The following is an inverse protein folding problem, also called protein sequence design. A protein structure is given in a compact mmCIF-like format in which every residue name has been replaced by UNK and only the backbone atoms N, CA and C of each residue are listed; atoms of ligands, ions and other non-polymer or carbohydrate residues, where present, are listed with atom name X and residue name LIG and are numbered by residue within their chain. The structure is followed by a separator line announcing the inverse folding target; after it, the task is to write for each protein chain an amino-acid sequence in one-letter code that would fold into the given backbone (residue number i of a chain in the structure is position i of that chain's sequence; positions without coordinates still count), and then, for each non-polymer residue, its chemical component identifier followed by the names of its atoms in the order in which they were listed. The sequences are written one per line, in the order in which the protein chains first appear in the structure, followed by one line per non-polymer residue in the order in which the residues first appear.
data_IF_891600426537
#
_entry.id   IF_891600426537
#
_cell.length_a   1.000
_cell.length_b   1.000
_cell.length_c   1.000
_cell.angle_alpha   90.00
_cell.angle_beta   90.00
_cell.angle_gamma   90.00
#
_symmetry.space_group_name_H-M   'P 1'
#
loop_
_entity.id
_entity.type
_entity.pdbx_description
1 polymer ?
#
# COMPACT_ATOMS: atom_id res chain seq x y z
N UNK A 1 30.84 12.05 -46.62
CA UNK A 1 30.09 11.93 -47.73
C UNK A 1 28.63 11.67 -46.73
N UNK A 2 27.40 12.55 -46.52
CA UNK A 2 26.70 11.84 -45.75
C UNK A 2 25.08 11.97 -46.62
N UNK A 3 25.21 10.78 -46.70
CA UNK A 3 23.77 10.99 -47.70
C UNK A 3 22.17 11.31 -47.49
N UNK A 4 22.37 12.37 -48.21
CA UNK A 4 20.77 13.21 -47.93
C UNK A 4 19.59 12.16 -47.38
N UNK A 5 18.88 12.09 -46.66
CA UNK A 5 18.27 10.77 -46.22
C UNK A 5 16.87 11.43 -46.91
N UNK A 6 16.17 10.43 -47.98
CA UNK A 6 15.24 11.05 -48.72
C UNK A 6 13.77 11.23 -47.81
N UNK A 7 13.27 12.30 -47.48
CA UNK A 7 12.05 12.34 -46.41
C UNK A 7 11.19 11.41 -47.36
N UNK A 8 10.91 10.37 -46.52
CA UNK A 8 9.78 9.33 -47.18
C UNK A 8 8.47 10.09 -46.51
N UNK A 9 7.54 10.90 -47.85
CA UNK A 9 6.30 11.39 -47.62
C UNK A 9 5.27 10.34 -47.25
N UNK A 10 4.85 10.35 -46.08
CA UNK A 10 3.70 9.52 -45.56
C UNK A 10 2.45 10.40 -45.57
N UNK A 11 1.39 9.47 -46.46
CA UNK A 11 0.09 10.46 -46.93
C UNK A 11 -0.65 10.97 -45.65
N UNK A 12 -0.99 12.10 -46.16
CA UNK A 12 -1.84 13.25 -44.90
C UNK A 12 -2.52 12.34 -44.41
N UNK A 13 -2.75 12.60 -43.18
CA UNK A 13 -3.53 12.29 -42.38
C UNK A 13 -3.13 10.41 -41.45
N UNK A 14 -2.28 9.75 -41.78
CA UNK A 14 -1.48 8.67 -41.85
C UNK A 14 -0.86 8.97 -40.33
N UNK A 15 -0.81 10.14 -39.80
CA UNK A 15 -0.31 9.78 -38.21
C UNK A 15 -1.27 10.49 -37.58
N UNK A 16 -1.40 10.14 -35.86
CA UNK A 16 -2.00 10.94 -34.77
C UNK A 16 -0.89 12.37 -34.52
N UNK A 17 -1.48 13.41 -34.25
CA UNK A 17 -1.12 14.68 -34.29
C UNK A 17 -0.07 14.28 -33.03
N UNK A 18 1.70 14.66 -33.34
CA UNK A 18 2.89 13.85 -32.48
C UNK A 18 2.15 14.26 -30.94
N UNK A 19 1.11 15.28 -30.69
CA UNK A 19 1.00 15.89 -28.96
C UNK A 19 0.25 15.07 -28.32
N UNK A 20 -1.00 14.40 -29.28
CA UNK A 20 -1.94 13.57 -28.58
C UNK A 20 -1.63 12.16 -28.79
N UNK A 21 -0.61 11.42 -29.31
CA UNK A 21 -0.04 10.33 -28.92
C UNK A 21 1.26 10.27 -27.73
N UNK A 22 1.68 11.43 -27.57
CA UNK A 22 2.57 11.65 -26.30
C UNK A 22 1.64 11.37 -25.01
N UNK A 23 0.48 12.30 -24.92
CA UNK A 23 -0.34 12.39 -24.16
C UNK A 23 -1.38 10.73 -23.56
N UNK A 24 -1.61 10.32 -24.88
CA UNK A 24 -2.05 8.68 -24.49
C UNK A 24 -1.01 7.82 -23.97
N UNK A 25 0.49 7.83 -24.42
CA UNK A 25 1.23 6.89 -24.00
C UNK A 25 1.80 7.27 -22.48
N UNK A 26 1.39 9.05 -22.10
CA UNK A 26 1.91 8.78 -20.84
C UNK A 26 0.80 8.27 -19.99
N UNK A 27 -0.50 8.62 -20.67
CA UNK A 27 -1.77 7.93 -19.62
C UNK A 27 -1.19 6.54 -19.50
N UNK A 28 -1.23 6.14 -20.49
CA UNK A 28 -0.83 4.72 -20.42
C UNK A 28 0.10 4.14 -19.22
N UNK A 29 1.62 4.87 -19.54
CA UNK A 29 2.48 4.44 -18.04
C UNK A 29 1.76 5.33 -16.97
N UNK A 30 1.08 6.25 -16.60
CA UNK A 30 0.36 6.42 -15.40
C UNK A 30 -0.48 5.10 -15.07
N UNK A 31 -1.62 4.21 -15.68
CA UNK A 31 -2.59 3.38 -15.54
C UNK A 31 -1.53 2.43 -15.17
N UNK A 32 -0.35 2.10 -15.67
CA UNK A 32 0.30 1.20 -16.11
C UNK A 32 1.15 1.13 -14.41
N UNK A 33 1.54 2.36 -13.87
CA UNK A 33 2.02 2.51 -12.46
C UNK A 33 1.21 1.98 -11.79
N UNK A 34 0.13 2.68 -11.61
CA UNK A 34 -1.41 2.40 -11.05
C UNK A 34 -1.28 0.91 -10.92
N UNK A 35 -1.64 -0.26 -11.79
CA UNK A 35 -1.49 -1.14 -11.90
C UNK A 35 -0.46 -2.12 -10.81
N UNK A 36 1.20 -1.68 -11.82
CA UNK A 36 2.16 -2.39 -11.04
C UNK A 36 1.81 -2.09 -9.41
N UNK A 37 1.58 -0.75 -8.74
CA UNK A 37 1.61 -0.55 -7.12
C UNK A 37 0.53 -1.15 -6.84
N UNK A 38 -1.10 -1.06 -6.91
CA UNK A 38 -1.83 -2.06 -6.29
C UNK A 38 -1.59 -3.59 -6.88
N UNK A 39 -0.89 -4.01 -7.57
CA UNK A 39 -0.90 -5.22 -8.25
C UNK A 39 0.17 -6.23 -7.17
N UNK A 40 1.02 -4.83 -6.80
CA UNK A 40 2.51 -5.48 -5.78
C UNK A 40 2.30 -5.29 -4.54
N UNK A 41 1.57 -4.20 -3.84
CA UNK A 41 1.51 -4.10 -2.71
C UNK A 41 0.44 -5.39 -2.05
N UNK A 42 0.00 -6.34 -2.82
CA UNK A 42 -0.06 -7.57 -1.29
C UNK A 42 1.14 -8.87 -1.12
N UNK A 43 2.32 -8.10 -2.18
CA UNK A 43 3.58 -8.95 -1.80
C UNK A 43 3.78 -8.39 -1.14
N UNK A 44 4.40 -6.74 -1.11
CA UNK A 44 5.08 -6.28 0.16
C UNK A 44 4.46 -5.75 1.70
N UNK A 45 3.28 -5.84 1.27
CA UNK A 45 2.78 -5.07 2.37
C UNK A 45 2.28 -6.32 3.46
N UNK A 46 1.96 -7.72 2.68
CA UNK A 46 2.06 -8.95 3.53
C UNK A 46 2.78 -9.95 4.03
N UNK A 47 4.52 -9.51 3.21
CA UNK A 47 5.61 -9.78 3.79
C UNK A 47 6.09 -9.10 5.01
N UNK A 48 5.98 -7.24 4.88
CA UNK A 48 6.17 -7.19 5.95
C UNK A 48 5.39 -6.97 7.14
N UNK A 49 4.16 -7.09 6.87
CA UNK A 49 3.58 -7.44 7.85
C UNK A 49 3.43 -8.60 8.17
N UNK A 50 3.76 -9.88 7.86
CA UNK A 50 4.06 -11.37 8.04
C UNK A 50 5.23 -11.15 8.74
N UNK A 51 5.95 -10.86 8.51
CA UNK A 51 7.36 -10.60 8.61
C UNK A 51 7.48 -9.79 10.58
N UNK A 52 6.78 -8.92 10.65
CA UNK A 52 6.43 -8.17 11.81
C UNK A 52 5.89 -8.79 12.83
N UNK A 53 4.79 -9.40 12.53
CA UNK A 53 3.95 -10.09 12.93
C UNK A 53 4.91 -11.37 13.90
N UNK A 54 5.65 -12.16 12.96
CA UNK A 54 6.72 -13.42 13.44
C UNK A 54 7.64 -12.80 14.56
N UNK A 55 8.41 -11.96 13.85
CA UNK A 55 8.87 -11.39 15.39
C UNK A 55 8.59 -10.92 16.76
N UNK A 56 7.56 -10.55 16.44
CA UNK A 56 7.01 -10.17 17.80
C UNK A 56 6.62 -11.12 18.46
N UNK A 57 5.96 -12.05 17.55
CA UNK A 57 6.02 -13.66 18.17
C UNK A 57 7.00 -14.46 18.82
N UNK A 58 7.93 -14.35 17.90
CA UNK A 58 9.00 -15.05 17.92
C UNK A 58 9.89 -14.12 19.68
N UNK A 59 10.00 -12.90 19.79
CA UNK A 59 10.29 -12.22 20.51
C UNK A 59 9.24 -12.75 22.13
N UNK A 60 8.48 -12.64 22.29
CA UNK A 60 6.90 -13.22 23.20
C UNK A 60 7.52 -14.73 23.43
N UNK A 61 7.42 -15.77 22.51
CA UNK A 61 7.86 -16.95 22.85
C UNK A 61 9.48 -16.87 23.41
N UNK A 62 10.28 -16.31 22.69
CA UNK A 62 11.85 -16.23 23.68
C UNK A 62 12.68 -17.11 22.72
N UNK A 63 12.30 -17.22 21.07
CA UNK A 63 13.47 -17.81 20.16
C UNK A 63 12.73 -17.61 19.12
N UNK A 64 13.39 -18.20 18.06
CA UNK A 64 13.34 -18.52 16.52
C UNK A 64 14.35 -17.94 15.41
N UNK A 65 14.50 -18.53 14.56
CA UNK A 65 15.93 -19.00 13.35
C UNK A 65 15.53 -17.76 12.97
N UNK A 66 14.73 -16.43 13.22
CA UNK A 66 14.55 -15.29 12.50
C UNK A 66 15.53 -13.81 13.50
N UNK A 67 14.71 -14.13 14.23
CA UNK A 67 14.94 -12.96 15.55
C UNK A 67 16.47 -13.68 15.93
N UNK A 68 16.93 -14.80 16.01
CA UNK A 68 17.97 -15.00 16.34
C UNK A 68 19.28 -14.31 15.81
N UNK A 69 19.12 -15.07 14.10
CA UNK A 69 20.31 -14.40 13.26
C UNK A 69 19.89 -12.81 13.22
N UNK A 70 19.41 -12.33 13.48
CA UNK A 70 19.09 -10.67 13.26
C UNK A 70 20.08 -10.08 14.62
N UNK A 71 19.99 -11.17 15.89
CA UNK A 71 20.54 -10.47 16.80
C UNK A 71 21.82 -11.57 17.73
N UNK A 72 22.50 -12.70 16.29
CA UNK A 72 23.35 -13.33 16.60
C UNK A 72 24.59 -12.54 17.52
N UNK A 73 24.75 -11.45 16.74
CA UNK A 73 26.51 -10.64 17.75
C UNK A 73 25.46 -9.82 18.86
N UNK A 74 24.73 -9.92 19.31
CA UNK A 74 24.10 -9.50 20.64
C UNK A 74 24.29 -10.37 21.61
N UNK A 75 25.05 -10.37 22.83
CA UNK A 75 24.76 -11.67 23.75
C UNK A 75 23.65 -11.27 24.84
N UNK A 76 23.85 -9.66 25.21
CA UNK A 76 22.79 -9.51 25.80
C UNK A 76 21.36 -9.55 25.57
N UNK A 77 21.01 -9.19 24.40
CA UNK A 77 19.60 -9.70 23.52
C UNK A 77 19.54 -10.95 23.20
N UNK A 78 20.30 -12.18 23.19
CA UNK A 78 19.90 -13.23 23.43
C UNK A 78 19.79 -14.09 25.03
N UNK A 79 20.24 -13.44 25.74
CA UNK A 79 20.06 -13.48 27.11
C UNK A 79 18.42 -13.43 27.63
N UNK A 80 18.16 -12.37 26.68
CA UNK A 80 16.54 -11.43 27.17
C UNK A 80 15.64 -12.31 26.83
N UNK A 81 16.26 -13.02 25.35
CA UNK A 81 14.85 -14.13 24.79
C UNK A 81 14.81 -15.40 25.52
N UNK A 82 15.96 -15.49 26.49
CA UNK A 82 15.95 -16.66 27.48
C UNK A 82 15.03 -16.34 28.44
N UNK A 83 15.31 -15.05 28.98
CA UNK A 83 14.33 -15.30 29.70
C UNK A 83 12.76 -14.54 29.54
N UNK A 84 12.69 -14.15 28.86
CA UNK A 84 11.50 -14.01 27.76
C UNK A 84 10.57 -15.63 27.66
N UNK A 85 11.26 -16.61 27.52
CA UNK A 85 11.23 -18.21 27.17
C UNK A 85 10.95 -18.57 28.78
N UNK A 86 11.49 -18.33 29.92
CA UNK A 86 10.82 -18.92 31.10
C UNK A 86 9.37 -17.67 31.66
N UNK A 87 8.95 -16.45 30.78
CA UNK A 87 8.39 -15.93 31.21
C UNK A 87 7.29 -16.15 30.45
N UNK A 88 7.63 -16.68 29.55
CA UNK A 88 6.49 -17.61 28.39
C UNK A 88 5.76 -18.82 29.53
N UNK A 89 6.56 -19.78 29.93
CA UNK A 89 5.96 -20.89 30.52
C UNK A 89 5.56 -19.95 31.65
N UNK A 90 6.20 -19.38 32.31
CA UNK A 90 4.92 -18.80 33.41
C UNK A 90 3.46 -18.31 33.28
N UNK A 91 2.84 -17.65 31.96
CA UNK A 91 1.78 -17.32 31.79
C UNK A 91 0.76 -18.68 31.50
N UNK A 92 -0.99 -18.15 31.69
CA UNK A 92 -1.28 -19.32 31.87
C UNK A 92 -1.23 -20.02 30.60
N UNK A 93 -1.84 -21.47 30.86
CA UNK A 93 -1.85 -22.50 29.84
C UNK A 93 -2.62 -22.30 28.15
N UNK A 94 -3.74 -21.70 28.95
CA UNK A 94 -4.50 -21.02 27.91
C UNK A 94 -3.76 -19.72 26.66
N UNK A 95 -3.54 -19.02 27.39
CA UNK A 95 -2.52 -18.16 26.76
C UNK A 95 -1.70 -18.71 25.83
N UNK A 96 -0.54 -19.76 26.34
CA UNK A 96 0.62 -20.42 25.79
C UNK A 96 -0.34 -20.92 24.68
N UNK A 97 -1.24 -21.74 25.10
CA UNK A 97 -1.80 -22.50 23.10
C UNK A 97 -2.54 -21.08 22.39
N UNK A 98 -2.81 -20.30 23.07
CA UNK A 98 -3.89 -19.48 22.27
C UNK A 98 -2.56 -19.13 21.24
N UNK A 99 -1.06 -18.25 22.08
CA UNK A 99 -0.10 -17.67 21.37
C UNK A 99 0.50 -18.65 20.32
N UNK A 100 0.75 -19.89 20.65
CA UNK A 100 1.49 -21.06 19.88
C UNK A 100 0.56 -21.29 18.48
N UNK A 101 -0.74 -21.83 18.59
CA UNK A 101 -1.71 -21.63 17.59
C UNK A 101 -1.92 -20.67 16.68
N UNK A 102 -2.02 -19.37 17.27
CA UNK A 102 -1.81 -18.17 16.40
C UNK A 102 -0.26 -17.83 15.60
N UNK A 103 0.41 -18.67 16.29
CA UNK A 103 2.26 -18.45 15.80
C UNK A 103 1.79 -19.18 14.49
N UNK A 104 1.60 -20.75 14.59
CA UNK A 104 1.13 -21.95 13.90
C UNK A 104 0.76 -21.35 12.80
N UNK A 105 -0.67 -20.78 12.65
CA UNK A 105 -1.73 -20.26 11.52
C UNK A 105 -0.74 -19.00 10.85
N UNK A 106 0.56 -18.26 10.77
CA UNK A 106 1.12 -17.19 10.93
C UNK A 106 1.85 -17.73 10.04
N UNK A 107 3.11 -18.99 10.41
CA UNK A 107 3.81 -19.29 9.34
C UNK A 107 3.30 -20.34 8.52
N UNK A 108 2.43 -20.60 8.37
CA UNK A 108 1.55 -21.56 7.25
C UNK A 108 1.06 -20.55 6.33
N UNK A 109 0.94 -19.10 6.56
CA UNK A 109 0.59 -18.33 6.27
C UNK A 109 1.89 -17.82 5.24
N UNK A 110 2.96 -17.29 5.98
CA UNK A 110 4.07 -16.78 5.14
C UNK A 110 4.70 -18.04 4.32
N UNK A 111 4.57 -19.43 4.32
CA UNK A 111 4.67 -20.66 3.51
C UNK A 111 4.11 -20.58 2.34
N UNK A 112 3.06 -19.63 1.91
CA UNK A 112 2.19 -19.74 0.73
C UNK A 112 3.02 -19.69 -0.69
N UNK A 113 2.58 -20.59 -1.61
CA UNK A 113 3.42 -20.14 -3.18
C UNK A 113 3.13 -19.06 -3.24
N UNK A 114 4.03 -18.97 -4.34
CA UNK A 114 4.24 -17.94 -5.23
C UNK A 114 3.11 -17.49 -6.22
N UNK A 115 2.24 -18.55 -6.69
CA UNK A 115 0.83 -18.49 -7.52
C UNK A 115 0.09 -18.12 -6.29
N UNK A 116 -0.39 -18.23 -5.27
CA UNK A 116 -1.33 -18.01 -4.31
C UNK A 116 -1.43 -16.38 -3.80
N UNK A 117 -0.37 -16.40 -4.31
CA UNK A 117 -0.20 -14.32 -3.87
C UNK A 117 -0.04 -14.09 -4.93
N UNK A 118 0.39 -14.52 -5.97
CA UNK A 118 -0.20 -14.20 -7.67
C UNK A 118 -2.32 -13.98 -7.49
N UNK A 119 -2.74 -14.99 -7.22
CA UNK A 119 -4.08 -15.13 -7.55
C UNK A 119 -4.39 -14.03 -6.52
N UNK A 120 -4.27 -13.91 -4.95
CA UNK A 120 -4.52 -12.81 -3.97
C UNK A 120 -4.51 -11.27 -4.79
N UNK A 121 -3.07 -11.00 -5.54
CA UNK A 121 -2.86 -9.66 -5.97
C UNK A 121 -4.03 -9.85 -7.14
N UNK A 122 -4.43 -10.51 -7.85
CA UNK A 122 -5.80 -10.16 -9.21
C UNK A 122 -7.13 -10.23 -8.14
N UNK A 123 -7.26 -10.63 -7.32
CA UNK A 123 -8.33 -10.43 -6.49
C UNK A 123 -8.95 -9.27 -5.87
N UNK A 124 -7.13 -8.88 -5.05
CA UNK A 124 -7.40 -7.44 -4.18
C UNK A 124 -7.32 -6.16 -5.42
N UNK A 125 -6.26 -6.43 -6.64
CA UNK A 125 -6.92 -5.55 -7.69
C UNK A 125 -8.17 -5.38 -8.36
N UNK A 126 -9.01 -6.22 -8.27
CA UNK A 126 -10.71 -6.09 -8.77
C UNK A 126 -11.53 -5.81 -7.63
N UNK A 127 -10.98 -6.63 -6.63
CA UNK A 127 -11.88 -6.43 -5.49
C UNK A 127 -11.83 -5.27 -4.21
N UNK A 128 -10.94 -4.99 -4.31
CA UNK A 128 -9.84 -4.08 -2.69
C UNK A 128 -9.47 -2.67 -3.72
N UNK A 129 -9.79 -2.36 -4.86
CA UNK A 129 -9.49 -1.43 -5.45
C UNK A 129 -11.56 -0.27 -5.56
N UNK A 130 -11.45 0.40 -4.92
CA UNK A 130 -12.40 1.52 -5.34
C UNK A 130 -13.36 1.24 -6.73
N UNK A 131 -14.52 1.07 -6.65
CA UNK A 131 -15.41 1.00 -8.31
C UNK A 131 -14.94 1.96 -9.21
N UNK A 132 -14.89 3.52 -8.32
CA UNK A 132 -14.61 4.27 -9.96
C UNK A 132 -12.70 4.55 -9.98
N UNK A 133 -12.17 4.01 -9.33
CA UNK A 133 -10.25 4.02 -9.79
C UNK A 133 -10.54 2.90 -10.66
N UNK A 134 -11.29 1.37 -10.37
CA UNK A 134 -11.09 0.46 -11.39
C UNK A 134 -11.84 0.75 -12.57
N UNK A 135 -12.80 1.24 -12.70
CA UNK A 135 -13.70 1.99 -14.07
C UNK A 135 -12.53 3.00 -14.95
N UNK A 136 -11.79 4.25 -13.60
CA UNK A 136 -10.68 4.66 -14.52
C UNK A 136 -9.56 3.96 -14.93
N UNK A 137 -9.16 3.07 -14.24
CA UNK A 137 -8.11 2.55 -14.74
C UNK A 137 -8.68 1.99 -16.01
N UNK A 138 -9.73 0.94 -16.10
CA UNK A 138 -10.26 0.07 -17.06
C UNK A 138 -10.13 1.27 -18.69
N UNK A 139 -10.67 2.07 -18.35
CA UNK A 139 -11.10 3.22 -19.30
C UNK A 139 -10.08 4.02 -19.88
N UNK A 140 -9.18 4.31 -19.28
CA UNK A 140 -8.09 4.95 -19.14
C UNK A 140 -7.12 3.93 -20.09
N UNK A 141 -7.13 2.75 -20.00
CA UNK A 141 -6.22 1.85 -21.02
C UNK A 141 -6.80 1.61 -21.74
N UNK A 142 -8.44 1.62 -21.81
CA UNK A 142 -9.33 1.50 -23.49
C UNK A 142 -9.09 2.39 -24.42
N UNK A 143 -9.41 3.78 -23.95
CA UNK A 143 -9.32 5.05 -24.54
C UNK A 143 -8.33 5.23 -24.75
N UNK A 144 -6.86 5.06 -24.12
CA UNK A 144 -5.30 5.64 -24.40
C UNK A 144 -5.42 4.49 -26.15
N UNK A 145 -5.88 3.01 -25.85
CA UNK A 145 -5.68 2.35 -27.09
C UNK A 145 -6.60 2.74 -28.42
N UNK A 146 -7.80 3.61 -28.40
CA UNK A 146 -8.92 3.86 -29.29
C UNK A 146 -7.81 5.05 -29.46
N UNK A 147 -7.52 5.99 -28.94
CA UNK A 147 -7.18 7.03 -29.61
C UNK A 147 -5.60 6.93 -30.32
N UNK A 148 -4.60 5.74 -30.01
CA UNK A 148 -3.33 5.50 -30.54
C UNK A 148 -4.00 4.53 -31.70
N UNK A 149 -5.17 4.12 -31.94
CA UNK A 149 -5.59 2.96 -33.14
C UNK A 149 -6.53 4.26 -34.16
N UNK A 150 -6.98 5.49 -33.83
CA UNK A 150 -7.64 6.30 -34.34
C UNK A 150 -9.20 5.93 -34.34
N UNK A 151 -9.84 5.39 -33.68
CA UNK A 151 -11.14 4.41 -33.59
C UNK A 151 -11.83 6.25 -33.94
N UNK A 152 -13.29 6.21 -34.62
CA UNK A 152 -14.02 7.01 -34.82
C UNK A 152 -14.59 7.29 -32.94
N UNK A 153 -14.94 8.37 -32.98
CA UNK A 153 -15.20 8.20 -31.10
C UNK A 153 -14.39 8.11 -30.22
N UNK A 154 -13.66 7.87 -30.25
CA UNK A 154 -12.25 8.05 -29.17
C UNK A 154 -12.20 9.25 -28.13
N UNK A 155 -12.28 10.34 -28.93
CA UNK A 155 -11.92 11.59 -29.37
C UNK A 155 -13.22 12.56 -28.21
N UNK A 156 -14.18 11.83 -28.40
CA UNK A 156 -15.64 12.17 -27.66
C UNK A 156 -15.67 11.48 -26.21
N UNK A 157 -15.53 10.50 -26.38
CA UNK A 157 -15.60 9.24 -25.25
C UNK A 157 -14.30 9.83 -24.25
N UNK A 158 -13.52 10.06 -24.36
CA UNK A 158 -12.14 10.54 -23.60
C UNK A 158 -12.92 11.81 -22.53
N UNK A 159 -13.88 12.76 -22.81
CA UNK A 159 -14.67 13.14 -21.96
C UNK A 159 -14.95 12.36 -20.39
N UNK A 160 -15.62 11.07 -20.24
CA UNK A 160 -15.37 9.70 -19.57
C UNK A 160 -14.78 10.26 -18.70
N UNK A 161 -13.80 9.97 -18.78
CA UNK A 161 -12.19 10.34 -17.93
C UNK A 161 -12.46 11.50 -16.47
N UNK A 162 -12.47 12.83 -17.34
CA UNK A 162 -12.98 13.53 -16.07
C UNK A 162 -14.13 13.50 -15.14
N UNK A 163 -15.49 12.94 -16.09
CA UNK A 163 -16.37 12.63 -15.16
C UNK A 163 -16.19 11.62 -14.06
N UNK A 164 -15.25 10.37 -14.66
CA UNK A 164 -15.06 9.55 -13.80
C UNK A 164 -13.92 9.70 -12.41
N UNK A 165 -13.13 10.96 -12.89
CA UNK A 165 -12.57 11.20 -12.07
C UNK A 165 -12.86 12.22 -10.65
N UNK A 166 -14.25 12.95 -11.13
CA UNK A 166 -14.78 13.69 -10.37
C UNK A 166 -15.42 13.06 -9.60
N UNK A 167 -16.44 11.69 -10.33
CA UNK A 167 -17.30 10.98 -9.16
C UNK A 167 -16.35 10.42 -8.03
N UNK A 168 -15.16 9.55 -8.85
CA UNK A 168 -14.18 9.25 -7.89
C UNK A 168 -13.55 10.22 -6.60
N UNK A 169 -13.47 11.74 -6.61
CA UNK A 169 -13.26 12.32 -5.74
C UNK A 169 -14.56 12.82 -5.02
N UNK A 170 -15.61 12.81 -5.09
CA UNK A 170 -16.80 12.58 -4.57
C UNK A 170 -16.86 11.93 -3.84
N UNK A 171 -17.00 10.96 -4.10
CA UNK A 171 -16.98 9.46 -3.53
C UNK A 171 -15.64 9.37 -2.20
N UNK A 172 -14.59 9.72 -2.71
CA UNK A 172 -13.59 9.51 -1.81
C UNK A 172 -13.91 10.65 -0.55
N UNK A 173 -14.10 11.80 -0.76
CA UNK A 173 -14.50 12.68 0.55
C UNK A 173 -15.56 12.71 1.28
N UNK A 174 -16.60 11.85 0.50
CA UNK A 174 -17.82 11.27 1.28
C UNK A 174 -17.91 10.31 2.25
N UNK A 175 -17.26 9.10 1.47
CA UNK A 175 -17.34 7.68 1.90
C UNK A 175 -16.50 6.94 2.50
N UNK A 176 -14.78 7.91 2.39
CA UNK A 176 -13.68 7.25 2.82
C UNK A 176 -13.38 7.74 4.20
N UNK A 177 -12.76 6.89 4.98
CA UNK A 177 -12.62 7.16 6.64
C UNK A 177 -11.09 7.93 6.54
N UNK A 178 -10.79 8.53 7.46
CA UNK A 178 -9.73 9.19 7.84
C UNK A 178 -8.83 8.04 7.97
N UNK A 179 -7.08 7.93 7.70
CA UNK A 179 -6.77 6.94 8.24
C UNK A 179 -6.78 7.04 9.77
N UNK A 180 -7.55 5.12 9.79
CA UNK A 180 -7.49 4.87 11.61
C UNK A 180 -6.26 4.51 12.30
N UNK A 181 -5.75 4.63 13.13
CA UNK A 181 -4.99 4.31 14.24
C UNK A 181 -5.24 2.73 14.03
N UNK A 182 -3.76 1.87 14.02
CA UNK A 182 -4.21 0.48 14.08
C UNK A 182 -4.41 0.33 15.45
N UNK A 183 -4.69 -1.22 15.96
CA UNK A 183 -4.81 -1.36 17.44
C UNK A 183 -3.44 -1.34 18.03
N UNK A 184 -2.35 -2.06 17.24
CA UNK A 184 -1.31 -1.72 17.53
C UNK A 184 -0.86 -0.85 17.97
N UNK A 185 -0.74 0.38 16.91
CA UNK A 185 -0.18 1.84 16.93
C UNK A 185 -1.11 2.60 17.95
N UNK A 186 -2.06 2.31 18.57
CA UNK A 186 -2.91 3.01 19.97
C UNK A 186 -1.76 2.34 20.84
N UNK A 187 -1.60 1.43 20.81
CA UNK A 187 -0.23 1.15 22.15
C UNK A 187 0.98 1.61 22.48
N UNK A 188 1.22 2.51 21.18
CA UNK A 188 2.65 3.38 21.19
C UNK A 188 2.23 5.15 21.49
N UNK A 189 2.41 5.00 22.71
CA UNK A 189 2.61 7.18 23.35
C UNK A 189 3.32 7.62 21.88
N UNK A 190 2.79 8.77 22.15
CA UNK A 190 3.55 9.99 21.12
C UNK A 190 4.69 10.25 21.51
N UNK A 191 6.18 10.71 20.94
CA UNK A 191 7.39 11.37 20.40
C UNK A 191 7.23 12.39 22.10
N UNK A 192 6.25 13.02 21.63
CA UNK A 192 5.81 14.25 22.59
C UNK A 192 5.29 13.82 24.22
N UNK A 193 4.60 12.89 23.94
CA UNK A 193 4.64 12.53 25.60
C UNK A 193 5.79 11.69 26.31
N UNK A 194 6.24 11.06 25.28
CA UNK A 194 7.60 10.42 25.97
C UNK A 194 8.66 11.85 26.64
N UNK A 195 8.61 12.30 25.32
CA UNK A 195 9.33 13.67 25.61
C UNK A 195 9.04 14.19 26.95
N UNK A 196 7.83 14.86 27.25
CA UNK A 196 7.15 15.90 28.27
C UNK A 196 7.17 14.82 29.68
N UNK A 197 6.80 13.40 29.61
CA UNK A 197 6.94 12.38 30.73
C UNK A 197 8.26 11.29 31.65
N UNK A 198 8.75 11.61 30.69
CA UNK A 198 10.09 10.34 30.41
C UNK A 198 11.52 11.14 30.24
N UNK A 199 11.52 11.68 29.55
CA UNK A 199 12.06 12.48 28.83
C UNK A 199 13.17 12.08 27.17
N UNK A 200 14.26 12.03 26.42
CA UNK A 200 14.30 11.71 25.51
C UNK A 200 14.75 10.28 25.13
N UNK A 201 14.63 9.73 23.58
CA UNK A 201 15.44 8.96 23.23
C UNK A 201 15.28 7.34 23.89
N UNK A 202 15.79 6.62 24.13
CA UNK A 202 15.80 5.70 24.33
C UNK A 202 15.69 5.09 25.88
N UNK A 203 16.08 5.89 26.37
CA UNK A 203 16.02 5.76 28.05
C UNK A 203 14.31 6.33 28.61
N UNK A 204 13.41 7.30 27.95
CA UNK A 204 12.18 6.92 28.09
C UNK A 204 11.68 6.43 27.65
N UNK A 205 11.63 5.73 26.63
CA UNK A 205 10.99 4.46 26.08
C UNK A 205 11.26 3.67 27.30
N UNK A 206 12.77 3.20 27.69
CA UNK A 206 12.83 2.70 28.64
C UNK A 206 11.85 2.62 30.40
N UNK A 207 11.90 4.02 30.38
CA UNK A 207 11.45 4.00 31.53
C UNK A 207 9.97 4.30 31.59
N UNK A 208 9.07 4.42 30.34
CA UNK A 208 8.00 4.18 29.81
C UNK A 208 7.46 3.04 29.95
N UNK A 209 7.90 1.78 29.24
CA UNK A 209 7.48 0.17 29.68
C UNK A 209 7.53 -0.23 30.89
N UNK A 210 8.94 0.77 32.11
CA UNK A 210 9.30 -0.15 33.08
C UNK A 210 8.19 0.73 34.36
N UNK A 211 7.40 1.72 34.10
CA UNK A 211 6.58 2.15 34.57
C UNK A 211 4.63 2.21 34.25
N UNK A 212 4.81 1.94 32.99
CA UNK A 212 2.81 1.42 32.98
C UNK A 212 3.05 -0.02 32.29
N UNK A 213 3.66 -0.80 32.55
CA UNK A 213 3.83 -2.29 31.90
C UNK A 213 4.63 -3.34 32.61
N UNK A 214 5.63 -2.75 33.63
CA UNK A 214 6.76 -3.31 34.44
C UNK A 214 6.52 -3.43 35.35
N UNK A 215 5.74 -2.49 36.03
CA UNK A 215 6.03 -2.47 37.27
C UNK A 215 7.59 -1.87 38.57
N UNK A 216 8.16 -1.26 37.66
CA UNK A 216 9.31 -0.67 38.23
C UNK A 216 10.44 -1.79 37.23
N UNK A 217 10.22 -2.96 36.56
CA UNK A 217 10.67 -4.00 35.67
C UNK A 217 11.15 -3.15 34.62
N UNK A 218 11.68 -2.59 33.88
CA UNK A 218 11.97 -2.64 32.13
C UNK A 218 11.68 -4.17 31.66
N UNK A 219 12.23 -4.82 31.80
CA UNK A 219 12.13 -6.28 31.38
C UNK A 219 10.63 -7.06 31.34
N UNK A 220 10.06 -6.83 32.16
CA UNK A 220 8.79 -7.44 32.76
C UNK A 220 7.89 -6.24 31.69
N UNK A 221 8.20 -4.96 31.85
CA UNK A 221 7.17 -4.21 31.19
C UNK A 221 6.94 -4.12 29.44
N UNK A 222 8.23 -4.54 29.06
CA UNK A 222 9.11 -5.17 27.75
C UNK A 222 7.83 -6.08 27.18
N UNK A 223 8.22 -7.26 28.23
CA UNK A 223 7.46 -8.41 28.00
C UNK A 223 5.52 -8.47 27.75
N UNK A 224 5.39 -7.91 28.81
CA UNK A 224 3.83 -7.38 28.91
C UNK A 224 3.60 -6.67 27.67
N UNK A 225 4.28 -5.36 27.28
CA UNK A 225 3.76 -4.86 26.44
C UNK A 225 3.93 -5.52 25.25
N UNK A 226 4.94 -6.46 25.12
CA UNK A 226 4.76 -7.36 23.65
C UNK A 226 3.36 -8.36 23.82
N UNK A 227 3.15 -8.61 24.95
CA UNK A 227 1.81 -9.52 24.51
C UNK A 227 0.56 -8.94 24.40
N UNK A 228 0.67 -7.42 25.24
CA UNK A 228 -0.59 -6.54 24.55
C UNK A 228 -0.16 -6.12 22.89
N UNK A 229 1.15 -6.03 22.18
CA UNK A 229 0.92 -6.33 20.80
C UNK A 229 0.53 -7.17 20.16
N UNK A 230 0.86 -8.37 20.74
CA UNK A 230 0.17 -9.72 20.19
C UNK A 230 -1.11 -9.47 19.65
N UNK A 231 -1.97 -8.93 20.88
CA UNK A 231 -3.52 -9.17 21.03
C UNK A 231 -4.13 -7.99 20.12
N UNK A 232 -3.46 -6.95 19.71
CA UNK A 232 -3.77 -5.93 18.71
C UNK A 232 -3.01 -6.04 17.40
N UNK A 233 -2.02 -6.86 17.38
CA UNK A 233 -2.21 -7.25 16.37
C UNK A 233 -2.98 -8.77 15.44
N UNK A 234 -3.79 -9.11 16.34
CA UNK A 234 -4.89 -10.07 16.02
C UNK A 234 -5.97 -9.51 15.94
N UNK A 235 -6.23 -8.73 16.27
CA UNK A 235 -7.61 -7.46 16.66
C UNK A 235 -7.15 -7.15 14.85
N UNK A 236 -6.28 -6.19 14.73
CA UNK A 236 -5.63 -5.39 13.13
C UNK A 236 -6.07 -6.72 12.72
N UNK A 237 -5.98 -7.99 12.29
CA UNK A 237 -6.41 -9.09 10.82
C UNK A 237 -7.92 -9.25 10.99
N UNK A 238 -8.57 -8.93 11.84
CA UNK A 238 -10.37 -8.89 11.89
C UNK A 238 -10.52 -8.07 11.98
N UNK A 239 -9.51 -6.60 11.94
CA UNK A 239 -10.93 -5.22 11.28
C UNK A 239 -10.58 -5.51 9.11
N UNK A 240 -11.89 -5.25 8.88
CA UNK A 240 -11.91 -5.03 7.26
C UNK A 240 -11.67 -3.96 6.96
N UNK A 241 -10.71 -3.70 5.93
CA UNK A 241 -10.22 -2.52 5.64
C UNK A 241 -11.20 -2.03 5.13
N UNK A 242 -10.98 -0.12 5.58
CA UNK A 242 -11.82 0.77 4.55
C UNK A 242 -10.89 1.78 3.46
N UNK A 243 -11.93 1.98 2.55
CA UNK A 243 -10.89 2.64 1.81
C UNK A 243 -10.28 4.44 2.74
N UNK A 244 -9.41 4.86 2.56
CA UNK A 244 -8.77 5.43 2.98
C UNK A 244 -8.73 6.99 2.38
N UNK A 245 -9.47 7.88 3.17
CA UNK A 245 -9.14 9.06 2.03
C UNK A 245 -8.13 9.77 1.61
N UNK A 246 -8.12 10.27 0.19
CA UNK A 246 -6.77 10.62 0.02
C UNK A 246 -6.80 12.15 -0.25
N UNK A 247 -5.34 12.66 0.26
CA UNK A 247 -5.58 13.88 0.63
C UNK A 247 -5.87 14.96 -0.68
N UNK A 248 -6.38 16.02 -0.35
CA UNK A 248 -7.21 16.82 -1.48
C UNK A 248 -6.51 17.71 -2.49
N UNK A 249 -5.21 17.43 -2.29
CA UNK A 249 -4.05 18.36 -3.27
C UNK A 249 -4.05 16.78 -4.18
N UNK A 250 -3.94 15.88 -4.23
CA UNK A 250 -3.73 15.01 -4.93
C UNK A 250 -4.89 14.36 -5.67
N UNK A 251 -6.17 14.52 -5.58
CA UNK A 251 -7.42 14.75 -5.77
C UNK A 251 -7.43 16.07 -6.92
N UNK A 252 -7.55 16.93 -6.49
CA UNK A 252 -7.18 18.43 -7.04
C UNK A 252 -6.57 17.92 -8.20
N UNK A 253 -5.16 17.36 -8.26
CA UNK A 253 -4.01 17.28 -9.53
C UNK A 253 -4.52 15.91 -10.18
N UNK A 254 -5.63 15.00 -9.73
CA UNK A 254 -6.09 14.25 -10.20
C UNK A 254 -7.05 14.12 -11.06
N UNK A 255 -8.17 15.12 -10.62
CA UNK A 255 -9.41 15.93 -11.44
C UNK A 255 -8.39 16.83 -12.70
N UNK A 256 -7.83 17.49 -12.68
CA UNK A 256 -6.97 18.30 -13.27
C UNK A 256 -5.80 17.49 -14.67
N UNK A 257 -5.19 16.89 -14.43
CA UNK A 257 -4.75 15.65 -15.23
C UNK A 257 -5.98 14.98 -16.10
N UNK A 258 -6.89 14.55 -15.72
CA UNK A 258 -8.02 13.91 -16.42
C UNK A 258 -8.40 15.17 -17.26
N UNK A 259 -8.73 16.11 -16.96
CA UNK A 259 -9.62 16.98 -17.63
C UNK A 259 -8.17 17.73 -18.86
N UNK A 260 -6.92 17.76 -18.49
CA UNK A 260 -6.10 18.55 -19.50
C UNK A 260 -5.79 17.13 -20.53
N UNK A 261 -5.88 16.18 -20.07
CA UNK A 261 -6.13 15.07 -21.13
C UNK A 261 -6.87 14.99 -22.01
N UNK A 262 -8.08 15.11 -21.54
CA UNK A 262 -8.96 15.06 -22.62
C UNK A 262 -9.35 16.03 -23.59
N UNK A 263 -8.98 17.61 -22.95
CA UNK A 263 -9.10 18.68 -23.46
C UNK A 263 -8.24 18.56 -24.74
N UNK A 264 -7.05 17.92 -24.44
CA UNK A 264 -5.71 18.32 -25.35
C UNK A 264 -6.09 17.00 -26.45
N UNK A 265 -6.60 15.86 -26.31
CA UNK A 265 -6.72 14.60 -27.50
C UNK A 265 -7.93 15.49 -28.03
N UNK A 266 -8.90 16.02 -27.12
CA UNK A 266 -10.11 16.89 -28.19
C UNK A 266 -10.08 17.88 -28.93
N UNK A 267 -9.44 18.55 -28.90
CA UNK A 267 -8.63 20.22 -29.46
C UNK A 267 -8.17 19.07 -30.56
N UNK A 268 -7.30 18.39 -30.44
CA UNK A 268 -6.12 18.08 -31.87
C UNK A 268 -6.62 16.90 -32.60
N UNK A 269 -7.38 15.91 -31.94
CA UNK A 269 -8.16 15.20 -32.70
C UNK A 269 -9.01 15.65 -33.63
N UNK A 270 -10.45 16.79 -32.89
CA UNK A 270 -11.43 17.20 -33.56
C UNK A 270 -11.21 18.06 -34.89
N UNK A 271 -9.82 18.92 -34.67
CA UNK A 271 -9.57 19.70 -36.14
C UNK A 271 -8.82 18.79 -37.00
N UNK A 272 -8.64 17.90 -36.88
CA UNK A 272 -8.73 16.75 -37.98
C UNK A 272 -9.53 16.55 -38.72
N UNK A 273 -10.96 16.92 -38.42
CA UNK A 273 -11.94 16.27 -38.78
C UNK A 273 -12.45 17.43 -40.02
N UNK A 274 -12.01 18.57 -39.73
CA UNK A 274 -12.56 19.51 -40.84
C UNK A 274 -11.66 20.07 -41.86
N UNK A 275 -10.37 19.06 -42.00
CA UNK A 275 -9.63 19.45 -42.66
C UNK A 275 -9.62 18.73 -43.80
N UNK A 276 -10.51 17.37 -43.97
CA UNK A 276 -10.99 16.27 -44.77
C UNK A 276 -12.45 16.33 -45.30
N UNK A 277 -13.08 17.41 -44.24
CA UNK A 277 -14.09 17.18 -45.22
C UNK A 277 -14.48 18.55 -46.02
#
# INVERSE_FOLDING_TARGET
MFKKRVKRTFPKGTFIPTPARVMAILQLCIVFVVICWNGGRPFMDDLYKLKRQTLAYQYVLGGGDLIERMHQNDPEFLKQLERNRERFTQLHTDEQERIKNSYTVLLQKYDRTFLKKMQLSVIALLLDMPPFELLWVFMSLMLSVMVLKKREGAAVAIWLLPAIAFFYSVDNVIYAAPPALTHEQKLFPSDSFLEDHYGEGEAAWRAYLSDRWGNGSYEEGSFSFHLARLSALAKDLQTVPRPVREPWLFLVVYNLWNAAFAFIIWRRCGKAKHVLA
#
